data_IF_953134208706
#
_entry.id   IF_953134208706
#
_cell.length_a   1.000
_cell.length_b   1.000
_cell.length_c   1.000
_cell.angle_alpha   90.00
_cell.angle_beta   90.00
_cell.angle_gamma   90.00
#
_symmetry.space_group_name_H-M   'P 1'
#
loop_
_entity.id
_entity.type
_entity.pdbx_description
1 polymer ?
#
# COMPACT_ATOMS: atom_id res chain seq x y z
N UNK A 1 -20.43 -14.04 8.78
CA UNK A 1 -19.55 -14.66 9.58
C UNK A 1 -18.82 -14.40 10.64
N UNK A 2 -18.54 -14.78 11.73
CA UNK A 2 -17.68 -14.76 12.89
C UNK A 2 -16.39 -15.38 13.30
N UNK A 3 -15.12 -15.33 11.74
CA UNK A 3 -14.65 -16.27 11.83
C UNK A 3 -13.52 -16.33 12.61
N UNK A 4 -13.03 -14.67 13.62
CA UNK A 4 -12.22 -14.66 14.65
C UNK A 4 -12.58 -14.73 16.30
N UNK A 5 -13.72 -15.65 16.07
CA UNK A 5 -14.26 -15.92 17.17
C UNK A 5 -14.26 -18.19 17.21
N UNK A 6 -14.20 -18.31 16.23
CA UNK A 6 -14.47 -19.80 15.82
C UNK A 6 -12.80 -20.31 16.36
N UNK A 7 -13.39 -21.32 16.97
CA UNK A 7 -12.26 -22.55 17.89
C UNK A 7 -11.67 -23.78 17.27
N UNK A 8 -12.85 -24.18 16.04
CA UNK A 8 -12.90 -25.36 15.18
C UNK A 8 -11.72 -25.51 14.19
N UNK A 9 -11.75 -24.30 13.62
CA UNK A 9 -10.78 -23.74 12.70
C UNK A 9 -10.99 -25.35 10.99
N UNK A 10 -11.56 -25.85 10.97
CA UNK A 10 -11.86 -26.99 10.23
C UNK A 10 -11.58 -26.77 8.67
N UNK A 11 -11.16 -24.87 8.36
CA UNK A 11 -10.77 -24.68 6.78
C UNK A 11 -9.18 -24.53 7.17
N UNK A 12 -8.44 -25.07 8.01
CA UNK A 12 -7.32 -25.61 7.87
C UNK A 12 -6.99 -26.48 7.07
N UNK A 13 -8.13 -27.75 7.08
CA UNK A 13 -7.94 -28.43 5.98
C UNK A 13 -8.77 -28.40 4.53
N UNK A 14 -9.06 -26.76 4.41
CA UNK A 14 -9.59 -26.46 3.48
C UNK A 14 -11.25 -26.36 3.23
N UNK A 15 -11.90 -26.82 4.45
CA UNK A 15 -13.55 -26.74 4.74
C UNK A 15 -13.67 -25.28 4.12
N UNK A 16 -14.50 -24.89 3.06
CA UNK A 16 -15.45 -24.22 2.80
C UNK A 16 -16.85 -23.83 4.06
N UNK A 17 -16.28 -22.86 4.97
CA UNK A 17 -16.99 -22.86 5.93
C UNK A 17 -18.74 -21.46 5.61
N UNK A 18 -18.06 -21.14 4.31
CA UNK A 18 -19.70 -19.88 4.07
C UNK A 18 -20.79 -21.03 2.97
N UNK A 19 -21.33 -20.21 2.54
CA UNK A 19 -22.24 -20.14 1.65
C UNK A 19 -22.45 -20.25 -0.05
N UNK A 20 -21.16 -19.51 0.37
CA UNK A 20 -20.31 -18.97 -1.13
C UNK A 20 -19.73 -20.28 -1.90
N UNK A 21 -20.47 -20.42 -3.35
CA UNK A 21 -20.34 -22.01 -3.93
C UNK A 21 -19.36 -21.71 -5.56
N UNK A 22 -19.49 -20.21 -5.87
CA UNK A 22 -18.70 -20.28 -6.66
C UNK A 22 -18.02 -18.47 -6.52
N UNK A 23 -17.59 -18.01 -7.78
CA UNK A 23 -17.13 -16.78 -7.72
C UNK A 23 -15.98 -16.83 -7.21
N UNK A 24 -14.77 -18.30 -6.65
CA UNK A 24 -13.53 -18.27 -6.07
C UNK A 24 -12.46 -18.79 -6.48
N UNK A 25 -12.46 -18.76 -7.78
CA UNK A 25 -11.86 -19.39 -8.80
C UNK A 25 -10.10 -18.00 -9.40
N UNK A 26 -9.07 -17.99 -9.09
CA UNK A 26 -8.25 -17.32 -9.95
C UNK A 26 -8.17 -17.49 -10.94
N UNK A 27 -7.90 -16.26 -12.03
CA UNK A 27 -8.06 -16.20 -13.41
C UNK A 27 -6.67 -15.01 -13.47
N UNK A 28 -6.25 -14.80 -14.51
CA UNK A 28 -5.10 -13.86 -15.31
C UNK A 28 -4.67 -13.44 -14.22
N UNK A 29 -4.48 -12.03 -14.00
CA UNK A 29 -3.67 -11.78 -12.84
C UNK A 29 -3.88 -12.22 -11.42
N UNK A 30 -5.14 -12.09 -10.91
CA UNK A 30 -5.45 -12.79 -9.63
C UNK A 30 -4.81 -14.20 -9.17
N UNK A 31 -4.38 -14.80 -10.25
CA UNK A 31 -3.94 -16.28 -10.32
C UNK A 31 -2.27 -16.35 -9.92
N UNK A 32 -1.53 -14.90 -11.02
CA UNK A 32 -0.30 -14.78 -10.62
C UNK A 32 0.02 -14.16 -9.51
N UNK A 33 -1.34 -13.15 -9.13
CA UNK A 33 -0.76 -12.66 -7.42
C UNK A 33 -0.67 -13.64 -6.59
N UNK A 34 -2.05 -14.78 -6.18
CA UNK A 34 -2.14 -15.73 -5.57
C UNK A 34 -0.66 -16.42 -5.52
N UNK A 35 -0.34 -17.06 -6.20
CA UNK A 35 0.70 -18.00 -6.56
C UNK A 35 2.22 -17.10 -6.35
N UNK A 36 2.40 -15.91 -6.68
CA UNK A 36 3.33 -15.20 -6.35
C UNK A 36 3.44 -14.75 -4.63
N UNK A 37 2.10 -14.58 -4.01
CA UNK A 37 2.43 -14.54 -2.75
C UNK A 37 2.27 -15.90 -2.19
N UNK A 38 2.02 -17.22 -2.19
CA UNK A 38 2.11 -18.19 -1.99
C UNK A 38 3.74 -18.17 -1.79
N UNK A 39 4.41 -18.15 -2.65
CA UNK A 39 5.49 -18.33 -3.25
C UNK A 39 6.52 -17.76 -2.22
N UNK A 40 5.65 -16.37 -1.91
CA UNK A 40 6.42 -15.66 -0.79
C UNK A 40 6.76 -15.79 0.68
N UNK A 41 5.23 -16.55 1.05
CA UNK A 41 5.32 -16.94 2.16
C UNK A 41 6.58 -18.45 2.38
N UNK A 42 6.21 -18.89 1.29
CA UNK A 42 7.07 -20.57 1.32
C UNK A 42 8.72 -20.02 1.66
N UNK A 43 9.34 -18.33 1.07
CA UNK A 43 10.55 -18.07 1.12
C UNK A 43 11.37 -18.56 2.41
N UNK A 44 12.17 -19.29 2.48
CA UNK A 44 12.81 -19.12 3.86
C UNK A 44 13.92 -17.86 3.93
N UNK A 45 14.04 -16.90 3.14
CA UNK A 45 15.21 -16.35 3.37
C UNK A 45 13.89 -15.12 3.92
N UNK A 46 14.42 -14.71 5.36
CA UNK A 46 14.49 -13.41 5.81
C UNK A 46 13.83 -11.98 4.91
N UNK A 47 12.50 -11.48 4.89
CA UNK A 47 12.79 -10.23 3.86
C UNK A 47 11.73 -9.03 4.62
N UNK A 48 12.43 -8.02 4.36
CA UNK A 48 11.24 -7.07 4.70
C UNK A 48 10.64 -7.23 3.76
N UNK A 49 9.29 -6.10 4.12
CA UNK A 49 7.85 -5.62 4.05
C UNK A 49 8.06 -5.32 2.61
N UNK A 50 9.10 -4.15 2.05
CA UNK A 50 9.60 -3.73 0.56
C UNK A 50 10.11 -4.64 0.07
N UNK A 51 10.67 -5.47 0.67
CA UNK A 51 11.72 -6.76 -0.41
C UNK A 51 10.61 -7.38 -0.88
N UNK A 52 9.42 -7.95 -0.27
CA UNK A 52 8.42 -8.89 -0.33
C UNK A 52 7.38 -7.91 -1.76
N UNK A 53 6.90 -6.65 -1.47
CA UNK A 53 6.90 -5.76 -2.57
C UNK A 53 7.06 -5.85 -3.32
N UNK A 54 8.68 -5.48 -3.36
CA UNK A 54 9.48 -5.25 -4.90
C UNK A 54 9.07 -6.45 -5.68
N UNK A 55 9.50 -7.66 -4.77
CA UNK A 55 9.13 -9.01 -5.72
C UNK A 55 7.88 -8.95 -6.12
N UNK A 56 7.06 -9.00 -5.28
CA UNK A 56 5.87 -9.43 -5.64
C UNK A 56 5.30 -8.44 -7.37
N UNK A 57 5.79 -6.90 -7.04
CA UNK A 57 5.66 -6.05 -8.20
C UNK A 57 6.09 -6.45 -9.27
N UNK A 58 7.46 -7.01 -9.82
CA UNK A 58 8.23 -7.51 -10.70
C UNK A 58 7.62 -8.79 -11.25
N UNK A 59 7.37 -9.72 -10.31
CA UNK A 59 6.87 -11.21 -10.76
C UNK A 59 5.58 -10.66 -11.20
N UNK A 60 4.70 -9.58 -10.78
CA UNK A 60 3.51 -9.21 -11.80
C UNK A 60 3.64 -8.52 -12.78
N UNK A 61 4.67 -8.23 -13.08
CA UNK A 61 5.07 -6.96 -14.27
C UNK A 61 4.74 -5.81 -14.31
N UNK A 62 4.84 -5.80 -13.12
CA UNK A 62 4.87 -4.02 -12.72
C UNK A 62 5.45 -3.14 -12.38
N UNK A 63 5.34 -1.59 -13.41
CA UNK A 63 6.33 -1.23 -13.68
C UNK A 63 6.45 0.30 -13.07
N UNK A 64 5.11 0.77 -12.55
CA UNK A 64 4.98 1.76 -11.73
C UNK A 64 4.65 2.00 -10.40
N UNK A 65 5.35 2.33 -9.99
CA UNK A 65 4.79 2.28 -8.09
C UNK A 65 4.91 3.62 -7.68
N UNK A 66 3.34 4.27 -7.34
CA UNK A 66 2.90 5.38 -6.34
C UNK A 66 3.42 4.85 -4.81
N UNK A 67 3.65 6.30 -4.35
CA UNK A 67 4.13 6.61 -3.13
C UNK A 67 2.94 7.37 -2.36
N UNK A 68 2.19 7.36 -1.76
CA UNK A 68 1.48 7.81 -0.69
C UNK A 68 1.39 8.06 0.60
N UNK A 69 2.34 9.70 0.72
CA UNK A 69 3.04 9.80 1.93
C UNK A 69 2.40 10.67 2.80
N UNK A 70 2.54 10.84 4.44
CA UNK A 70 2.29 11.85 5.42
C UNK A 70 3.65 12.93 5.41
N UNK A 71 3.61 14.41 5.67
CA UNK A 71 4.92 15.18 5.10
C UNK A 71 5.25 15.05 6.45
N UNK A 72 5.05 14.05 7.40
CA UNK A 72 5.51 13.83 9.46
C UNK A 72 6.21 12.57 8.83
N UNK A 73 6.60 11.88 7.59
CA UNK A 73 6.97 11.09 7.42
C UNK A 73 7.89 11.01 6.18
N UNK A 74 8.45 12.17 5.35
CA UNK A 74 9.30 12.39 4.25
C UNK A 74 10.57 11.79 4.16
N UNK A 75 10.85 11.49 5.33
CA UNK A 75 12.26 10.92 5.37
C UNK A 75 12.36 9.53 4.93
N UNK A 76 11.41 9.08 5.95
CA UNK A 76 10.97 7.23 5.17
C UNK A 76 10.04 7.26 4.03
N UNK A 77 9.80 8.05 3.27
CA UNK A 77 9.04 8.41 1.96
C UNK A 77 10.26 8.24 0.84
N UNK A 78 11.46 9.11 1.14
CA UNK A 78 12.47 9.42 0.75
C UNK A 78 13.66 7.94 0.83
N UNK A 79 13.28 7.28 1.68
CA UNK A 79 13.93 6.17 1.34
C UNK A 79 13.57 4.91 0.75
N UNK A 80 12.26 4.87 0.87
CA UNK A 80 11.65 4.01 0.15
C UNK A 80 11.81 3.98 -1.33
N UNK A 81 11.36 5.33 -1.96
CA UNK A 81 11.60 5.34 -2.96
C UNK A 81 12.95 5.61 -3.99
N UNK A 82 13.86 6.06 -2.87
CA UNK A 82 15.77 5.65 -3.40
C UNK A 82 15.60 4.33 -3.49
N UNK A 83 14.75 3.56 -2.56
CA UNK A 83 15.48 2.01 -3.08
C UNK A 83 14.61 1.74 -3.76
N UNK A 84 13.01 1.76 -4.25
CA UNK A 84 11.95 1.29 -5.44
C UNK A 84 12.65 2.01 -6.62
N UNK A 85 13.00 3.10 -6.77
CA UNK A 85 13.43 3.88 -7.97
C UNK A 85 14.52 2.97 -8.83
N UNK A 86 15.42 2.03 -8.31
CA UNK A 86 16.51 0.85 -8.50
C UNK A 86 15.70 0.38 -9.71
N UNK A 87 14.84 0.18 -9.48
CA UNK A 87 13.84 -0.95 -10.07
C UNK A 87 12.15 -0.99 -10.73
N UNK A 88 12.12 0.27 -10.43
CA UNK A 88 10.82 0.60 -11.36
C UNK A 88 10.81 2.18 -11.63
N UNK A 89 9.54 3.09 -12.28
CA UNK A 89 9.51 4.04 -12.16
C UNK A 89 8.79 4.42 -10.92
N UNK A 90 9.00 5.65 -10.50
CA UNK A 90 8.36 5.68 -9.09
C UNK A 90 7.74 6.94 -8.86
N UNK A 91 6.63 7.31 -8.57
CA UNK A 91 5.85 8.43 -8.34
C UNK A 91 5.26 9.11 -7.08
N UNK A 92 5.54 10.19 -6.28
CA UNK A 92 5.86 10.11 -4.84
C UNK A 92 4.92 11.09 -4.50
N UNK A 93 3.94 11.08 -4.07
CA UNK A 93 2.16 12.56 -4.08
C UNK A 93 2.47 12.51 -2.01
N UNK A 94 2.76 13.53 -1.64
CA UNK A 94 2.65 13.92 -0.13
C UNK A 94 1.10 14.47 -0.24
N UNK A 95 1.05 14.06 1.47
CA UNK A 95 -0.58 14.50 1.63
C UNK A 95 -0.96 16.15 1.59
N UNK A 96 0.01 17.06 1.38
CA UNK A 96 -0.44 18.28 1.30
C UNK A 96 -0.61 18.31 0.11
N UNK A 97 -0.61 17.79 -0.82
CA UNK A 97 -0.51 18.04 -2.23
C UNK A 97 -1.96 18.46 -2.18
N UNK A 98 -2.52 19.69 -3.47
CA UNK A 98 -3.74 19.75 -3.33
C UNK A 98 -4.33 20.04 -1.98
N UNK A 99 -3.89 20.29 -1.09
CA UNK A 99 -4.80 20.48 0.12
C UNK A 99 -5.67 21.51 0.25
N UNK A 100 -6.47 21.27 1.44
CA UNK A 100 -7.85 22.07 1.49
C UNK A 100 -7.62 23.13 2.46
N UNK A 101 -8.36 23.79 2.70
CA UNK A 101 -8.56 24.78 4.08
C UNK A 101 -9.26 24.17 5.11
N UNK A 102 -8.68 23.87 5.88
CA UNK A 102 -9.66 23.51 7.33
C UNK A 102 -11.18 24.65 7.46
N UNK A 103 -11.51 25.51 6.60
CA UNK A 103 -12.63 26.27 6.98
C UNK A 103 -13.46 25.33 6.11
N UNK A 104 -12.89 25.33 4.45
CA UNK A 104 -13.70 25.16 3.83
C UNK A 104 -14.54 23.60 3.84
N UNK A 105 -13.98 22.84 5.00
CA UNK A 105 -14.32 21.46 5.35
C UNK A 105 -15.19 21.21 6.94
N UNK A 106 -15.67 22.68 7.60
CA UNK A 106 -16.46 23.29 8.46
C UNK A 106 -14.90 22.38 9.64
N UNK A 107 -13.86 22.50 9.65
CA UNK A 107 -12.84 21.63 10.86
C UNK A 107 -12.28 22.82 11.52
N UNK A 108 -12.62 23.33 12.84
CA UNK A 108 -11.54 23.57 13.62
C UNK A 108 -10.07 24.26 13.51
N UNK A 109 -9.74 25.07 13.08
CA UNK A 109 -8.68 25.72 13.29
C UNK A 109 -7.77 25.45 14.49
N UNK A 110 -6.16 25.55 14.29
CA UNK A 110 -5.60 25.91 15.56
C UNK A 110 -5.45 27.39 15.30
N UNK A 111 -5.62 28.14 16.57
CA UNK A 111 -5.73 29.50 16.95
C UNK A 111 -4.27 29.79 16.49
N UNK A 112 -3.50 29.24 16.37
CA UNK A 112 -2.08 29.71 15.78
C UNK A 112 -1.72 30.20 14.74
N UNK A 113 -2.58 29.71 13.55
CA UNK A 113 -2.13 29.57 12.30
C UNK A 113 -3.31 30.08 11.53
N UNK A 114 -3.07 31.28 10.13
CA UNK A 114 -4.06 32.25 9.61
C UNK A 114 -4.32 30.91 8.00
N UNK A 115 -3.43 30.08 8.45
CA UNK A 115 -3.70 29.06 7.29
C UNK A 115 -3.59 27.70 7.63
N UNK A 116 -4.34 26.49 7.69
CA UNK A 116 -3.76 25.13 8.70
C UNK A 116 -4.40 24.29 7.22
N UNK A 117 -3.93 23.97 6.42
CA UNK A 117 -3.64 22.71 5.39
C UNK A 117 -4.23 21.30 5.65
N UNK A 118 -5.22 20.97 5.64
CA UNK A 118 -6.17 19.92 5.31
C UNK A 118 -5.36 18.81 4.78
N UNK A 119 -4.88 17.65 4.83
CA UNK A 119 -4.57 16.49 3.82
C UNK A 119 -5.57 16.65 2.88
N UNK A 120 -5.31 16.02 1.59
CA UNK A 120 -6.14 15.51 0.54
C UNK A 120 -6.16 14.44 0.00
N UNK A 121 -6.51 12.80 0.37
CA UNK A 121 -6.36 12.02 0.35
C UNK A 121 -6.64 11.26 -1.02
N UNK A 122 -7.39 11.98 -1.66
CA UNK A 122 -8.73 11.73 -2.94
C UNK A 122 -7.26 12.07 -3.56
N UNK A 123 -7.01 13.96 -3.59
CA UNK A 123 -5.85 14.17 -4.39
C UNK A 123 -4.99 13.72 -4.93
N UNK A 124 -4.42 12.66 -3.53
CA UNK A 124 -3.17 11.61 -3.62
C UNK A 124 -3.55 10.90 -4.66
N UNK A 125 -4.33 9.94 -4.54
CA UNK A 125 -5.12 8.96 -5.24
C UNK A 125 -5.32 9.55 -6.94
N UNK A 126 -5.89 10.74 -7.31
CA UNK A 126 -6.07 10.84 -8.28
C UNK A 126 -4.83 11.24 -9.06
N UNK A 127 -4.20 11.84 -8.37
CA UNK A 127 -2.72 12.40 -9.02
C UNK A 127 -1.69 10.85 -9.45
N UNK A 128 -1.61 9.56 -8.67
CA UNK A 128 -1.46 8.39 -8.71
C UNK A 128 -1.59 7.89 -10.21
N UNK A 129 -3.40 8.05 -9.89
CA UNK A 129 -4.47 7.49 -11.10
C UNK A 129 -3.78 8.13 -12.72
N UNK A 130 -3.35 9.15 -12.59
CA UNK A 130 -2.99 10.08 -13.58
C UNK A 130 -1.77 9.71 -13.92
N UNK A 131 -1.01 9.16 -13.36
CA UNK A 131 -0.07 8.65 -13.19
C UNK A 131 0.44 7.29 -14.44
N UNK A 132 -0.84 6.78 -13.86
CA UNK A 132 -1.17 5.10 -14.36
C UNK A 132 -0.48 4.28 -13.52
N UNK A 133 -0.43 4.16 -12.23
CA UNK A 133 0.60 3.52 -10.87
C UNK A 133 0.02 1.95 -11.18
N UNK A 134 0.52 0.73 -11.09
CA UNK A 134 0.72 -0.34 -10.86
C UNK A 134 0.13 -1.03 -9.55
N UNK A 135 0.67 -0.29 -9.01
CA UNK A 135 0.14 -0.77 -7.15
C UNK A 135 0.88 0.65 -6.98
N UNK A 136 -0.03 1.28 -5.32
CA UNK A 136 0.16 2.18 -5.10
C UNK A 136 0.90 1.82 -3.22
N UNK A 137 1.90 2.73 -2.36
CA UNK A 137 2.01 2.07 -1.19
C UNK A 137 1.77 3.62 -0.42
N UNK A 138 1.10 3.19 0.27
CA UNK A 138 0.29 3.72 1.56
C UNK A 138 1.38 4.21 2.78
N UNK A 139 1.78 5.64 3.06
CA UNK A 139 3.19 5.50 3.93
C UNK A 139 2.59 6.34 4.91
N UNK A 140 2.38 5.99 6.00
CA UNK A 140 2.25 6.96 7.66
C UNK A 140 0.87 7.86 7.21
N UNK A 141 0.24 7.42 5.79
CA UNK A 141 -1.47 7.85 6.47
C UNK A 141 -2.21 7.47 7.47
N UNK A 142 -2.78 8.59 7.84
CA UNK A 142 -3.65 8.60 9.15
C UNK A 142 -5.26 7.95 8.91
N UNK A 143 -5.71 6.90 10.12
CA UNK A 143 -6.69 6.41 9.91
C UNK A 143 -8.44 7.40 9.27
N UNK A 144 -8.73 7.05 7.85
CA UNK A 144 -9.55 7.78 7.13
C UNK A 144 -8.85 8.31 6.00
N UNK A 145 -7.83 8.81 6.26
CA UNK A 145 -7.36 9.03 4.72
C UNK A 145 -6.27 8.17 3.81
N UNK A 146 -6.29 6.72 4.84
CA UNK A 146 -5.29 5.53 4.12
C UNK A 146 -6.99 5.06 3.32
N UNK A 147 -7.89 5.24 4.33
CA UNK A 147 -9.30 4.63 3.85
C UNK A 147 -9.98 5.19 2.61
N UNK A 148 -9.85 6.91 2.71
CA UNK A 148 -10.25 7.62 1.47
C UNK A 148 -8.77 7.30 0.20
N UNK A 149 -8.26 7.60 0.39
CA UNK A 149 -6.83 7.00 -0.83
C UNK A 149 -7.39 5.66 -0.99
N UNK A 150 -7.28 4.57 -0.47
CA UNK A 150 -7.95 3.52 -1.29
C UNK A 150 -8.51 3.16 -1.34
N UNK A 151 -9.95 3.71 -1.30
CA UNK A 151 -10.95 4.19 -2.32
C UNK A 151 -11.13 4.24 -3.32
N UNK A 152 -10.60 5.23 -3.70
CA UNK A 152 -10.36 6.16 -4.89
C UNK A 152 -9.19 5.78 -6.03
N UNK A 153 -8.10 5.10 -5.20
CA UNK A 153 -7.11 4.67 -6.00
C UNK A 153 -7.43 3.51 -6.92
N UNK A 154 -7.14 3.54 -8.28
CA UNK A 154 -7.59 2.81 -9.09
C UNK A 154 -7.14 1.41 -9.49
N UNK A 155 -5.45 1.33 -8.91
CA UNK A 155 -4.19 0.69 -8.61
C UNK A 155 -4.96 -0.14 -7.48
N UNK A 156 -4.74 -1.75 -7.05
CA UNK A 156 -4.00 -1.77 -5.89
C UNK A 156 -3.35 -1.05 -4.58
N UNK A 157 -3.66 -0.70 -3.67
CA UNK A 157 -3.07 -0.01 -2.44
C UNK A 157 -2.74 -0.96 -1.66
N UNK A 158 -1.45 -0.94 -1.26
CA UNK A 158 -1.24 -1.52 0.33
C UNK A 158 -0.20 -0.75 1.37
N UNK A 159 -0.68 -0.70 2.52
CA UNK A 159 0.02 0.33 3.61
C UNK A 159 1.51 -0.48 4.19
N UNK A 160 2.31 0.37 3.76
CA UNK A 160 3.41 -0.29 4.56
C UNK A 160 3.73 0.60 5.83
N UNK A 161 4.41 -0.47 7.00
CA UNK A 161 4.56 0.47 8.15
C UNK A 161 5.39 0.54 8.32
N UNK A 162 5.35 1.87 9.18
CA UNK A 162 7.05 2.81 9.47
C UNK A 162 7.43 1.80 10.49
N UNK A 163 7.05 0.82 11.61
CA UNK A 163 7.80 -0.04 11.91
C UNK A 163 8.63 -0.69 11.40
N UNK A 164 8.60 -1.12 10.11
CA UNK A 164 9.26 -2.18 9.37
C UNK A 164 10.74 -1.30 9.05
N UNK A 165 10.85 -0.40 8.78
CA UNK A 165 11.83 0.76 7.52
C UNK A 165 13.07 0.91 8.57
N UNK A 166 13.19 0.81 10.08
CA UNK A 166 13.84 0.91 10.80
C UNK A 166 15.61 -0.12 10.16
N UNK A 167 14.92 -1.43 9.50
CA UNK A 167 15.34 -2.72 8.96
C UNK A 167 16.17 -2.48 7.53
N UNK A 168 15.33 -1.29 7.04
CA UNK A 168 15.76 -1.27 5.70
C UNK A 168 17.53 -0.60 5.79
N UNK A 169 18.53 -1.75 5.76
CA UNK A 169 19.77 -0.94 5.56
C UNK A 169 19.53 -0.70 3.79
N UNK A 170 21.26 -0.37 3.40
CA UNK A 170 21.16 -0.63 1.82
C UNK A 170 21.59 -1.91 1.41
N UNK A 171 20.38 -2.44 1.27
CA UNK A 171 20.21 -3.95 0.83
C UNK A 171 19.69 -3.64 -0.59
N UNK A 172 20.56 -4.61 -1.22
CA UNK A 172 20.16 -4.86 -2.97
C UNK A 172 18.61 -5.99 -3.05
N UNK A 173 17.82 -5.78 -3.77
CA UNK A 173 16.81 -6.39 -3.45
C UNK A 173 17.24 -7.66 -4.85
N UNK A 174 17.75 -8.69 -4.06
CA UNK A 174 17.69 -9.93 -5.00
C UNK A 174 16.35 -10.40 -5.86
N UNK A 175 16.44 -10.04 -6.92
CA UNK A 175 14.89 -11.09 -7.40
C UNK A 175 15.71 -12.31 -7.65
N UNK A 176 14.68 -13.30 -7.59
CA UNK A 176 15.37 -14.85 -7.55
C UNK A 176 14.55 -15.50 -8.63
N UNK A 177 15.37 -15.10 -10.08
CA UNK A 177 14.42 -15.65 -10.99
C UNK A 177 13.30 -17.09 -10.96
#
# INVERSE_FOLDING_TARGET
MQCALCRNKECLIGKNCSVIKSGLEYSGDNLKSIQTSAWLESDTVKRTKLEEIAIYSKKLGYSKIGIAFCIEHEREARLVYDILSRYFEVFSVCCKVCSLQKESLDIKKSDNFEFEAACNPIGQALLLNDDCTDLNIMLGLKTGYDILFAKYSEAPSITLSLLELPYLGDSEIDFIE
#
